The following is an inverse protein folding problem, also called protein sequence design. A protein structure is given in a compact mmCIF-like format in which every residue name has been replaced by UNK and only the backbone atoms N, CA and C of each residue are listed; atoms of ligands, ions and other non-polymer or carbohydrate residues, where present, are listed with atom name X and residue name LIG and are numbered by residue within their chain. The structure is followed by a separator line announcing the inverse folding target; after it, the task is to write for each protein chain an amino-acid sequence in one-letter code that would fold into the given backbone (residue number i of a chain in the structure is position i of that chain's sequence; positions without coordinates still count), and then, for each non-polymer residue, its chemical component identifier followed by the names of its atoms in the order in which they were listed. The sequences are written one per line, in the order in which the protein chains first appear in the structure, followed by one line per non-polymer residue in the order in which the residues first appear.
data_IF_846132770757
#
_entry.id   IF_846132770757
#
_cell.length_a   1.000
_cell.length_b   1.000
_cell.length_c   1.000
_cell.angle_alpha   90.00
_cell.angle_beta   90.00
_cell.angle_gamma   90.00
#
_symmetry.space_group_name_H-M   'P 1'
#
loop_
_entity.id
_entity.type
_entity.pdbx_description
1 polymer ?
#
# COMPACT_ATOMS: atom_id res chain seq x y z
N UNK A 1 93.29 19.21 27.83
CA UNK A 1 93.25 19.23 26.17
C UNK A 1 92.09 18.23 25.57
N UNK A 2 91.25 18.74 25.55
CA UNK A 2 90.11 17.64 24.77
C UNK A 2 89.31 16.36 24.96
N UNK A 3 88.09 16.18 25.17
CA UNK A 3 86.73 17.08 24.34
C UNK A 3 85.82 16.19 24.63
N UNK A 4 85.01 16.71 25.37
CA UNK A 4 83.21 16.12 25.38
C UNK A 4 82.83 15.72 24.03
N UNK A 5 82.38 14.20 24.52
CA UNK A 5 80.98 13.84 23.20
C UNK A 5 79.93 13.05 24.06
N UNK A 6 79.19 13.57 24.69
CA UNK A 6 77.98 13.07 25.19
C UNK A 6 77.25 13.67 24.27
N UNK A 7 76.49 12.44 23.46
CA UNK A 7 75.21 12.17 22.35
C UNK A 7 74.46 11.82 22.99
N UNK A 8 73.67 12.67 23.80
CA UNK A 8 72.04 12.89 24.25
C UNK A 8 70.92 12.70 22.91
N UNK A 9 70.37 11.15 22.79
CA UNK A 9 69.42 11.24 21.66
C UNK A 9 68.30 12.06 21.88
N UNK A 10 68.02 13.13 21.97
CA UNK A 10 66.61 13.33 22.14
C UNK A 10 65.50 12.83 21.16
N UNK A 11 65.29 11.78 21.64
CA UNK A 11 63.47 11.10 21.27
C UNK A 11 62.48 11.84 20.96
N UNK A 12 62.40 12.19 19.63
CA UNK A 12 60.86 12.99 18.92
C UNK A 12 60.50 12.33 18.96
N UNK A 13 59.46 12.19 20.10
CA UNK A 13 57.79 11.51 20.27
C UNK A 13 56.97 12.63 18.86
N UNK A 14 56.86 12.40 17.96
CA UNK A 14 56.28 12.48 17.10
C UNK A 14 54.40 12.29 17.57
N UNK A 15 53.82 13.12 17.74
CA UNK A 15 52.65 12.75 18.36
C UNK A 15 51.74 12.51 17.08
N UNK A 16 50.92 11.39 16.79
CA UNK A 16 50.23 10.72 16.11
C UNK A 16 49.30 11.30 16.22
N UNK A 17 48.83 12.27 16.47
CA UNK A 17 47.02 13.09 15.98
C UNK A 17 46.51 13.08 14.68
N UNK A 18 46.76 12.12 13.76
CA UNK A 18 45.89 11.99 12.43
C UNK A 18 44.99 10.75 12.38
N UNK A 19 44.62 10.06 13.58
CA UNK A 19 44.25 9.08 13.60
C UNK A 19 42.97 9.27 13.63
N UNK A 20 42.53 10.21 15.20
CA UNK A 20 41.44 10.36 15.39
C UNK A 20 39.91 11.02 14.53
N UNK A 21 40.92 11.76 13.61
CA UNK A 21 39.83 12.70 12.53
C UNK A 21 39.36 11.81 11.65
N UNK A 22 40.16 10.56 10.72
CA UNK A 22 39.46 9.88 10.30
C UNK A 22 38.25 8.58 10.52
N UNK A 23 38.91 8.41 12.05
CA UNK A 23 37.91 7.59 12.80
C UNK A 23 36.31 8.63 12.95
N UNK A 24 36.21 9.84 12.83
CA UNK A 24 34.92 10.41 13.15
C UNK A 24 34.04 10.50 12.09
N UNK A 25 34.78 10.46 11.08
CA UNK A 25 34.15 10.52 9.47
C UNK A 25 33.91 9.08 9.35
N UNK A 26 34.60 8.09 9.71
CA UNK A 26 34.01 6.47 9.62
C UNK A 26 32.75 6.20 10.33
N UNK A 27 32.22 6.98 11.14
CA UNK A 27 31.56 6.68 12.42
C UNK A 27 30.22 7.16 11.63
N UNK A 28 30.23 8.46 11.60
CA UNK A 28 29.62 9.06 10.75
C UNK A 28 28.90 8.40 9.29
N UNK A 29 29.85 7.84 8.77
CA UNK A 29 29.02 7.24 7.59
C UNK A 29 28.51 5.67 8.14
N UNK A 30 28.87 5.05 8.82
CA UNK A 30 28.36 3.95 9.73
C UNK A 30 26.85 4.23 10.21
N UNK A 31 26.79 5.46 11.03
CA UNK A 31 25.51 5.71 11.52
C UNK A 31 24.49 6.35 10.09
N UNK A 32 25.02 7.15 9.13
CA UNK A 32 24.03 7.74 8.24
C UNK A 32 23.42 6.79 7.32
N UNK A 33 24.66 5.38 6.91
CA UNK A 33 24.15 3.95 6.54
C UNK A 33 23.59 3.25 7.05
N UNK A 34 23.47 3.16 8.46
CA UNK A 34 22.44 2.51 9.32
C UNK A 34 20.94 3.24 9.54
N UNK A 35 20.85 4.31 9.49
CA UNK A 35 19.78 5.26 9.43
C UNK A 35 19.13 5.30 7.84
N UNK A 36 20.01 4.79 6.93
CA UNK A 36 19.37 5.00 5.37
C UNK A 36 18.76 3.49 5.25
N UNK A 37 19.66 2.28 5.80
CA UNK A 37 19.15 0.83 5.61
C UNK A 37 17.72 1.17 6.55
N UNK A 38 17.45 1.44 8.12
CA UNK A 38 16.13 1.47 8.34
C UNK A 38 15.52 1.97 7.38
N UNK A 39 15.21 3.23 7.17
CA UNK A 39 14.46 4.29 6.57
C UNK A 39 14.01 3.41 5.30
N UNK A 40 15.02 2.56 4.27
CA UNK A 40 14.84 1.98 3.03
C UNK A 40 14.42 0.67 3.59
N UNK A 41 14.17 0.13 4.42
CA UNK A 41 13.45 -0.77 5.13
C UNK A 41 12.00 -0.82 5.43
N UNK A 42 11.41 0.77 5.80
CA UNK A 42 9.76 1.08 6.26
C UNK A 42 9.83 1.80 5.45
N UNK A 43 10.52 2.38 4.13
CA UNK A 43 10.04 2.71 2.85
C UNK A 43 9.10 1.27 2.21
N UNK A 44 9.93 -0.10 2.09
CA UNK A 44 9.71 -1.10 1.14
C UNK A 44 8.60 -2.16 2.26
N UNK A 45 8.50 -1.89 3.21
CA UNK A 45 8.00 -2.88 4.04
C UNK A 45 6.13 -2.52 3.61
N UNK A 46 5.95 -1.55 3.02
CA UNK A 46 4.60 -1.04 2.55
C UNK A 46 4.14 -1.76 1.02
N UNK A 47 5.00 -2.13 0.71
CA UNK A 47 4.53 -2.81 -0.80
C UNK A 47 4.05 -4.27 -1.04
N UNK A 48 3.88 -4.94 0.07
CA UNK A 48 3.96 -6.59 0.43
C UNK A 48 2.01 -6.44 0.87
N UNK A 49 1.62 -5.62 1.64
CA UNK A 49 0.55 -5.08 2.33
C UNK A 49 -1.01 -4.79 1.26
N UNK A 50 -0.54 -4.14 0.12
CA UNK A 50 -1.38 -3.51 -0.67
C UNK A 50 -2.44 -4.38 -1.24
N UNK A 51 -1.81 -5.68 -2.20
CA UNK A 51 -2.75 -6.95 -2.48
C UNK A 51 -3.12 -7.81 -1.36
N UNK A 52 -2.76 -8.10 -0.42
CA UNK A 52 -3.40 -9.31 0.32
C UNK A 52 -4.36 -7.60 1.21
N UNK A 53 -4.40 -6.61 1.34
CA UNK A 53 -5.24 -5.96 1.98
C UNK A 53 -6.55 -5.64 0.90
N UNK A 54 -6.33 -5.63 -0.30
CA UNK A 54 -7.31 -5.38 -1.39
C UNK A 54 -8.43 -6.77 -1.79
N UNK A 55 -7.77 -8.32 -1.76
CA UNK A 55 -8.31 -9.11 -1.54
C UNK A 55 -9.17 -9.83 -0.50
N UNK A 56 -8.46 -9.40 0.44
CA UNK A 56 -9.47 -9.19 1.94
C UNK A 56 -10.79 -7.83 1.95
N UNK A 57 -10.49 -6.79 1.29
CA UNK A 57 -11.50 -5.81 1.14
C UNK A 57 -12.91 -6.26 0.11
N UNK A 58 -12.04 -7.03 -0.82
CA UNK A 58 -12.96 -8.07 -2.13
C UNK A 58 -14.22 -9.16 -0.68
N UNK A 59 -13.21 -9.93 -0.25
CA UNK A 59 -14.27 -11.05 0.32
C UNK A 59 -14.60 -10.24 1.32
N UNK A 60 -14.83 -8.71 1.87
CA UNK A 60 -15.33 -8.09 2.96
C UNK A 60 -16.82 -7.38 2.54
N UNK A 61 -16.43 -6.79 0.97
CA UNK A 61 -17.64 -6.52 -0.16
C UNK A 61 -18.47 -7.90 -0.09
N UNK A 62 -17.93 -8.69 -0.66
CA UNK A 62 -18.95 -10.30 -0.92
C UNK A 62 -19.64 -10.71 0.36
N UNK A 63 -19.25 -10.19 1.42
CA UNK A 63 -19.56 -10.57 2.17
C UNK A 63 -21.30 -9.92 2.84
N UNK A 64 -20.46 -8.65 2.50
CA UNK A 64 -21.79 -7.54 3.30
C UNK A 64 -22.84 -7.73 1.68
N UNK A 65 -22.37 -8.01 0.61
CA UNK A 65 -23.47 -7.83 -0.49
C UNK A 65 -24.52 -9.05 -0.28
N UNK A 66 -23.87 -10.01 0.98
CA UNK A 66 -24.93 -11.17 0.58
C UNK A 66 -25.57 -11.44 2.00
N UNK A 67 -24.54 -11.13 2.86
CA UNK A 67 -24.92 -10.87 4.61
C UNK A 67 -26.73 -10.17 4.65
N UNK A 68 -27.37 -11.22 5.53
CA UNK A 68 -29.05 -10.98 5.36
C UNK A 68 -29.35 -9.45 6.45
N UNK A 69 -28.49 -8.77 7.40
CA UNK A 69 -27.97 -7.59 8.25
C UNK A 69 -27.11 -6.85 7.70
N UNK A 70 -27.22 -6.64 6.25
CA UNK A 70 -26.30 -5.69 5.33
C UNK A 70 -26.98 -4.77 5.23
N UNK A 71 -26.18 -3.49 5.29
CA UNK A 71 -27.06 -2.02 4.61
C UNK A 71 -26.54 -1.97 2.82
N UNK A 72 -26.20 -3.24 2.28
CA UNK A 72 -25.73 -3.56 1.12
C UNK A 72 -26.28 -4.38 0.65
N UNK A 73 -26.66 -5.13 1.11
CA UNK A 73 -27.54 -6.71 0.85
C UNK A 73 -28.23 -6.44 -0.80
N UNK A 74 -27.44 -7.45 -1.81
CA UNK A 74 -28.24 -7.38 -2.65
C UNK A 74 -28.98 -9.22 -3.19
N UNK A 75 -28.71 -9.63 -2.37
CA UNK A 75 -28.96 -11.32 -2.60
C UNK A 75 -29.74 -11.52 -1.96
N UNK A 76 -31.06 -12.15 -2.14
CA UNK A 76 -32.30 -12.43 -0.98
C UNK A 76 -32.66 -13.94 -2.22
N UNK A 77 -32.94 -14.73 -1.02
CA UNK A 77 -33.11 -15.98 -0.89
C UNK A 77 -32.19 -16.96 -2.39
N UNK A 78 -31.06 -16.68 -2.42
CA UNK A 78 -30.12 -17.10 -3.42
C UNK A 78 -30.80 -16.45 -5.24
N UNK A 79 -30.96 -15.57 -5.12
CA UNK A 79 -31.47 -14.83 -6.25
C UNK A 79 -31.03 -12.97 -6.11
N UNK A 80 -30.71 -12.46 -6.85
CA UNK A 80 -30.37 -11.22 -7.13
C UNK A 80 -31.72 -9.95 -6.92
N UNK A 81 -31.45 -9.46 -5.73
CA UNK A 81 -32.48 -8.28 -5.89
C UNK A 81 -32.11 -6.81 -6.70
N UNK A 82 -33.25 -7.05 -7.49
CA UNK A 82 -33.05 -5.74 -8.69
C UNK A 82 -33.52 -4.40 -7.76
N UNK A 83 -34.10 -4.63 -6.92
CA UNK A 83 -34.94 -3.05 -6.55
C UNK A 83 -33.30 -2.97 -5.56
N UNK A 84 -32.93 -3.62 -4.77
CA UNK A 84 -31.42 -3.20 -3.87
C UNK A 84 -30.22 -2.73 -4.62
N UNK A 85 -30.84 -4.00 -5.65
CA UNK A 85 -29.52 -3.52 -6.91
C UNK A 85 -29.59 -1.95 -7.11
N UNK A 86 -30.41 -1.74 -7.63
CA UNK A 86 -30.73 -0.52 -7.79
C UNK A 86 -30.61 1.22 -7.21
N UNK A 87 -31.55 0.60 -5.47
CA UNK A 87 -30.98 1.38 -4.71
C UNK A 87 -29.59 1.97 -4.11
N UNK A 88 -28.41 0.50 -4.63
CA UNK A 88 -27.01 0.88 -4.46
C UNK A 88 -26.37 1.87 -5.61
N UNK A 89 -26.96 1.77 -7.01
CA UNK A 89 -26.69 2.10 -7.69
C UNK A 89 -27.18 3.65 -7.89
N UNK A 90 -27.83 3.86 -7.43
CA UNK A 90 -27.91 5.21 -7.03
C UNK A 90 -28.02 6.35 -5.68
N UNK A 91 -26.46 5.30 -5.08
CA UNK A 91 -25.71 6.10 -4.01
C UNK A 91 -24.63 6.68 -5.11
N UNK A 92 -24.15 7.65 -4.02
CA UNK A 92 -22.70 8.31 -4.76
C UNK A 92 -21.55 7.17 -4.36
N UNK A 93 -20.24 6.86 -4.81
CA UNK A 93 -19.29 6.17 -4.92
C UNK A 93 -19.05 6.06 -3.37
N UNK A 94 -18.86 7.62 -2.67
CA UNK A 94 -18.12 7.96 -1.70
C UNK A 94 -19.41 7.19 -0.57
N UNK A 95 -20.33 7.39 -0.93
CA UNK A 95 -21.35 6.76 0.57
C UNK A 95 -21.47 5.29 0.08
N UNK A 96 -21.20 4.53 -0.62
CA UNK A 96 -21.62 3.37 -1.11
C UNK A 96 -19.87 2.51 -0.30
N UNK A 97 -19.03 3.36 -0.68
CA UNK A 97 -17.91 3.07 0.14
C UNK A 97 -17.50 2.97 1.76
N UNK A 98 -18.44 4.43 2.42
CA UNK A 98 -18.53 4.07 3.53
C UNK A 98 -19.03 3.43 4.09
N UNK A 99 -20.81 2.46 3.70
CA UNK A 99 -21.43 2.03 3.89
C UNK A 99 -20.52 0.16 4.24
N UNK A 100 -20.04 0.33 2.67
CA UNK A 100 -18.79 -1.06 2.72
C UNK A 100 -18.17 -1.36 4.04
N UNK A 101 -17.39 -0.07 4.60
CA UNK A 101 -16.25 -0.04 5.54
C UNK A 101 -14.95 -0.53 4.56
N UNK A 102 -14.88 0.28 3.56
CA UNK A 102 -13.30 -0.23 3.06
C UNK A 102 -12.36 0.74 2.44
N UNK A 103 -11.43 0.93 2.01
CA UNK A 103 -10.09 2.31 2.05
C UNK A 103 -9.91 2.05 0.06
N UNK A 104 -10.16 0.82 -0.65
CA UNK A 104 -9.63 0.35 -1.58
C UNK A 104 -10.55 1.32 -2.34
N UNK A 105 -10.41 0.93 -4.03
CA UNK A 105 -11.20 0.94 -4.64
C UNK A 105 -11.74 0.04 -5.38
N UNK A 106 -13.06 -0.17 -5.79
CA UNK A 106 -14.18 -1.00 -5.82
C UNK A 106 -14.89 -0.88 -7.00
N UNK A 107 -15.51 -2.49 -8.19
CA UNK A 107 -16.31 -2.83 -8.87
C UNK A 107 -16.78 -3.45 -8.67
N UNK A 108 -17.99 -3.43 -8.53
CA UNK A 108 -19.23 -4.93 -8.43
C UNK A 108 -20.03 -4.68 -9.56
N UNK A 109 -19.60 -6.13 -10.17
CA UNK A 109 -20.04 -6.44 -10.91
C UNK A 109 -21.34 -8.02 -11.18
N UNK A 110 -22.11 -8.08 -12.38
CA UNK A 110 -22.18 -9.55 -12.13
C UNK A 110 -22.14 -10.24 -13.56
N UNK A 111 -21.36 -11.31 -13.41
CA UNK A 111 -21.31 -12.62 -14.56
C UNK A 111 -22.03 -13.63 -14.82
N UNK A 112 -22.31 -13.93 -15.61
CA UNK A 112 -23.03 -14.88 -16.30
C UNK A 112 -22.16 -16.13 -15.96
N UNK A 113 -22.84 -17.72 -16.44
CA UNK A 113 -21.80 -18.81 -16.18
C UNK A 113 -20.66 -18.57 -17.23
N UNK A 114 -21.14 -18.03 -18.81
CA UNK A 114 -20.02 -17.81 -19.49
C UNK A 114 -19.14 -16.69 -19.40
N UNK A 115 -19.40 -16.10 -18.20
CA UNK A 115 -18.38 -15.26 -17.72
C UNK A 115 -18.89 -13.76 -18.79
N UNK A 116 -19.90 -13.65 -19.31
CA UNK A 116 -20.04 -12.52 -19.74
C UNK A 116 -21.05 -11.50 -18.89
N UNK A 117 -20.35 -9.99 -18.72
CA UNK A 117 -21.31 -8.94 -18.06
C UNK A 117 -22.58 -8.59 -18.16
N UNK A 118 -23.04 -8.90 -17.30
CA UNK A 118 -24.77 -8.72 -16.92
C UNK A 118 -24.69 -7.32 -16.83
N UNK A 119 -25.47 -6.60 -17.49
CA UNK A 119 -25.69 -5.04 -17.88
C UNK A 119 -26.87 -4.98 -16.37
N UNK A 120 -26.46 -3.73 -15.38
CA UNK A 120 -27.06 -3.28 -14.85
C UNK A 120 -27.89 -2.01 -15.41
N UNK A 121 -29.17 -2.41 -14.79
CA UNK A 121 -30.33 -1.21 -15.65
C UNK A 121 -30.52 -1.17 -16.93
N UNK A 122 -29.85 -2.14 -18.05
CA UNK A 122 -29.52 -1.92 -19.22
C UNK A 122 -28.58 -1.12 -20.38
N UNK A 123 -27.63 -0.04 -18.68
CA UNK A 123 -26.72 0.58 -19.50
C UNK A 123 -25.59 0.45 -18.32
N UNK A 124 -25.57 -0.05 -17.51
CA UNK A 124 -24.15 -0.24 -16.64
C UNK A 124 -23.54 -1.59 -15.98
N UNK A 125 -21.97 -0.98 -17.01
CA UNK A 125 -21.47 -2.49 -16.52
C UNK A 125 -21.48 -2.93 -15.29
N UNK A 126 -21.44 -2.18 -13.92
CA UNK A 126 -20.79 -2.70 -12.49
C UNK A 126 -21.12 -0.97 -11.95
N UNK A 127 -21.17 -1.26 -10.32
CA UNK A 127 -21.61 -0.27 -9.48
C UNK A 127 -19.83 0.39 -8.36
N UNK A 128 -19.39 0.92 -8.80
CA UNK A 128 -17.88 1.50 -8.09
C UNK A 128 -17.66 2.31 -9.01
N UNK A 129 -16.24 2.53 -8.83
CA UNK A 129 -15.44 3.46 -9.19
C UNK A 129 -15.51 3.60 -10.89
N UNK A 130 -15.29 4.57 -11.44
CA UNK A 130 -14.74 4.93 -12.62
C UNK A 130 -13.44 4.44 -13.27
N UNK A 131 -12.23 4.62 -12.01
CA UNK A 131 -11.51 4.52 -12.77
C UNK A 131 -10.64 2.70 -12.98
N UNK A 132 -11.62 2.20 -12.83
CA UNK A 132 -11.81 0.70 -12.69
C UNK A 132 -12.60 0.30 -14.16
N UNK A 133 -11.37 -0.44 -15.03
CA UNK A 133 -12.18 -0.87 -16.09
C UNK A 133 -12.60 -2.24 -16.44
N UNK A 134 -13.63 -2.97 -16.68
CA UNK A 134 -14.26 -3.74 -17.18
C UNK A 134 -14.32 -3.91 -18.46
N UNK A 135 -13.84 -4.82 -19.29
CA UNK A 135 -14.09 -5.23 -20.92
C UNK A 135 -13.45 -3.92 -21.20
N UNK A 136 -12.82 -2.98 -21.22
CA UNK A 136 -12.28 -2.31 -21.78
C UNK A 136 -13.05 -0.71 -21.73
N UNK A 137 -14.15 -0.88 -20.84
CA UNK A 137 -15.07 0.37 -20.28
C UNK A 137 -14.63 0.53 -19.08
N UNK A 138 -14.80 2.13 -18.08
CA UNK A 138 -15.51 2.16 -16.79
C UNK A 138 -16.47 1.40 -16.10
N UNK A 139 -16.29 1.10 -14.87
CA UNK A 139 -17.18 0.26 -13.94
C UNK A 139 -18.65 1.26 -13.87
N UNK A 140 -18.16 2.30 -13.62
CA UNK A 140 -19.46 2.92 -13.59
C UNK A 140 -20.04 3.75 -15.04
N UNK A 141 -19.76 3.66 -16.18
CA UNK A 141 -19.91 3.86 -17.05
C UNK A 141 -21.72 3.45 -17.49
N UNK A 142 -22.53 4.18 -18.27
CA UNK A 142 -23.44 4.60 -19.06
C UNK A 142 -23.53 4.07 -20.11
#
# INVERSE_FOLDING_TARGET
MNKQQETGKMQSRRHRKSQSWSIDIILGVIVFMAAFFVFYALLNADQGSKAGSLKEEASIIIKQVTADNSLVRVIDSNEVNISRLNELKNLSYDELKRRLKIEGDFCIYLEDEKGNLILINNSYKGIGAANINLSGAPCSQK
#
